data_IF_317043567663
#
_entry.id   IF_317043567663
#
_cell.length_a   1.000
_cell.length_b   1.000
_cell.length_c   1.000
_cell.angle_alpha   90.00
_cell.angle_beta   90.00
_cell.angle_gamma   90.00
#
_symmetry.space_group_name_H-M   'P 1'
#
loop_
_entity.id
_entity.type
_entity.pdbx_description
1 polymer ?
#
# COMPACT_ATOMS: atom_id res chain seq x y z
N UNK A 1 17.78 4.06 59.00
CA UNK A 1 16.12 3.91 58.33
C UNK A 1 16.04 5.04 57.29
N UNK A 2 15.84 4.77 56.13
CA UNK A 2 15.19 5.49 55.21
C UNK A 2 14.07 5.37 53.90
N UNK A 3 13.43 6.03 54.35
CA UNK A 3 11.92 5.71 53.61
C UNK A 3 11.83 6.59 52.31
N UNK A 4 12.11 5.18 51.63
CA UNK A 4 11.87 5.54 50.16
C UNK A 4 10.85 5.97 49.46
N UNK A 5 10.27 7.44 49.70
CA UNK A 5 8.74 7.98 48.91
C UNK A 5 9.04 7.67 47.72
N UNK A 6 7.74 6.82 46.64
CA UNK A 6 7.15 5.95 45.67
C UNK A 6 7.01 7.11 45.30
N UNK A 7 6.78 7.85 44.27
CA UNK A 7 6.35 9.36 43.78
C UNK A 7 5.57 8.19 42.24
N UNK A 8 3.76 8.13 42.62
CA UNK A 8 2.95 7.83 42.05
C UNK A 8 2.93 8.70 40.49
N UNK A 9 3.35 8.18 39.63
CA UNK A 9 2.77 8.87 38.51
C UNK A 9 1.67 8.81 37.62
N UNK A 10 0.43 9.98 37.66
CA UNK A 10 -0.59 9.32 37.47
C UNK A 10 -0.47 10.34 36.01
N UNK A 11 -0.49 9.75 35.18
CA UNK A 11 -1.13 10.16 33.59
C UNK A 11 -2.71 9.81 33.36
N UNK A 12 -3.37 10.21 33.52
CA UNK A 12 -4.69 10.66 33.16
C UNK A 12 -4.98 11.53 32.02
N UNK A 13 -4.62 10.98 31.02
CA UNK A 13 -5.03 11.46 29.11
C UNK A 13 -6.26 10.89 29.22
N UNK A 14 -6.96 11.90 29.57
CA UNK A 14 -9.01 12.01 28.52
C UNK A 14 -8.22 12.60 27.48
N UNK A 15 -8.33 12.17 26.59
CA UNK A 15 -8.45 12.34 25.06
C UNK A 15 -9.79 12.11 24.33
N UNK A 16 -10.72 13.19 24.53
CA UNK A 16 -11.87 12.89 24.31
C UNK A 16 -11.36 13.02 22.35
N UNK A 17 -11.78 12.48 21.33
CA UNK A 17 -11.39 12.20 20.33
C UNK A 17 -12.74 12.78 19.69
N UNK A 18 -13.31 13.62 19.05
CA UNK A 18 -14.32 14.05 17.99
C UNK A 18 -14.09 12.97 17.25
N UNK A 19 -14.59 11.85 16.48
CA UNK A 19 -14.55 11.44 15.24
C UNK A 19 -15.11 12.00 13.69
N UNK A 20 -14.23 12.98 13.87
CA UNK A 20 -14.34 13.22 12.30
C UNK A 20 -13.23 12.77 11.35
N UNK A 21 -13.24 12.03 10.54
CA UNK A 21 -13.05 10.96 9.79
C UNK A 21 -12.15 11.41 9.09
N UNK A 22 -10.54 10.97 10.28
CA UNK A 22 -9.29 11.84 9.83
C UNK A 22 -9.06 10.14 8.88
N UNK A 23 -8.87 10.24 7.18
CA UNK A 23 -8.12 9.44 6.94
C UNK A 23 -6.74 9.15 6.84
N UNK A 24 -6.31 8.31 7.17
CA UNK A 24 -4.63 7.89 7.44
C UNK A 24 -3.84 8.34 6.10
N UNK A 25 -3.07 9.37 6.10
CA UNK A 25 -2.82 9.85 4.51
C UNK A 25 -1.94 8.86 4.00
N UNK A 26 -1.27 7.84 4.98
CA UNK A 26 -1.19 6.13 4.17
C UNK A 26 -2.01 5.44 3.50
N UNK A 27 -2.96 5.78 3.70
CA UNK A 27 -4.51 5.06 3.26
C UNK A 27 -5.15 5.40 2.42
N UNK A 28 -4.65 6.62 2.20
CA UNK A 28 -5.42 7.22 0.95
C UNK A 28 -5.65 6.97 -0.62
N UNK A 29 -6.48 6.81 -1.30
CA UNK A 29 -6.33 6.48 -2.78
C UNK A 29 -5.88 7.82 -3.19
N UNK A 30 -4.28 6.98 -4.40
CA UNK A 30 -3.87 8.13 -5.21
C UNK A 30 -3.47 7.23 -6.50
N UNK A 31 -3.15 8.01 -7.31
CA UNK A 31 -2.42 7.60 -8.76
C UNK A 31 -1.83 8.05 -9.18
N UNK A 32 -0.90 7.28 -10.14
CA UNK A 32 0.66 8.07 -10.10
C UNK A 32 0.73 8.15 -10.99
N UNK A 33 0.86 9.08 -12.07
CA UNK A 33 1.17 9.51 -13.43
C UNK A 33 2.68 10.13 -13.39
N UNK A 34 3.16 9.12 -14.55
CA UNK A 34 4.62 8.95 -14.59
C UNK A 34 4.50 9.72 -16.30
N UNK A 35 5.65 10.08 -16.69
CA UNK A 35 6.22 10.80 -18.16
C UNK A 35 6.69 9.94 -18.50
N UNK A 36 6.51 8.92 -19.24
CA UNK A 36 7.11 8.35 -20.17
C UNK A 36 8.67 8.72 -20.69
N UNK A 37 9.85 8.97 -19.87
CA UNK A 37 10.88 9.29 -20.33
C UNK A 37 11.20 8.20 -21.80
N UNK A 38 11.00 8.49 -22.91
CA UNK A 38 12.28 7.80 -24.22
C UNK A 38 13.00 7.86 -23.93
N UNK A 39 13.60 6.68 -23.90
CA UNK A 39 14.87 6.77 -23.64
C UNK A 39 16.26 7.24 -23.99
N UNK A 40 16.91 7.91 -24.21
CA UNK A 40 17.84 8.70 -24.79
C UNK A 40 19.06 7.77 -24.22
N UNK A 41 19.89 7.05 -25.85
CA UNK A 41 20.96 6.50 -25.58
C UNK A 41 21.95 6.99 -24.81
N UNK A 42 22.07 7.10 -23.42
CA UNK A 42 23.30 7.61 -22.74
C UNK A 42 23.49 6.37 -21.66
N UNK A 43 25.35 5.58 -22.06
CA UNK A 43 25.47 4.36 -21.31
C UNK A 43 25.89 4.48 -19.64
N UNK A 44 25.02 4.96 -19.01
CA UNK A 44 24.96 5.51 -17.22
C UNK A 44 24.26 4.43 -17.09
N UNK A 45 24.88 3.47 -15.97
CA UNK A 45 23.79 3.21 -15.10
C UNK A 45 22.55 3.88 -14.29
N UNK A 46 21.63 3.11 -15.23
CA UNK A 46 20.13 4.10 -15.05
C UNK A 46 19.36 3.22 -13.37
N UNK A 47 19.61 4.41 -12.63
CA UNK A 47 18.48 3.69 -11.51
C UNK A 47 17.36 3.09 -11.99
N UNK A 48 16.33 2.19 -11.35
CA UNK A 48 15.71 1.46 -11.66
C UNK A 48 14.35 2.46 -11.55
N UNK A 49 13.44 2.78 -12.07
CA UNK A 49 11.82 3.53 -11.58
C UNK A 49 11.04 2.49 -11.27
N UNK A 50 10.60 3.71 -10.14
CA UNK A 50 9.05 2.48 -9.66
C UNK A 50 8.11 2.80 -10.94
N UNK A 51 7.50 1.72 -10.67
CA UNK A 51 6.17 1.23 -12.08
C UNK A 51 5.00 1.22 -11.34
N UNK A 52 4.74 1.63 -9.19
CA UNK A 52 3.84 1.82 -9.05
C UNK A 52 2.65 2.84 -9.52
N UNK A 53 1.83 2.22 -9.96
CA UNK A 53 0.85 3.20 -10.48
C UNK A 53 -0.57 3.74 -9.36
N UNK A 54 -0.62 3.37 -8.62
CA UNK A 54 -1.73 3.74 -7.62
C UNK A 54 -1.14 3.19 -6.13
N UNK A 55 -2.03 4.30 -5.34
CA UNK A 55 -2.23 3.58 -3.86
C UNK A 55 -3.63 3.68 -3.35
N UNK A 56 -3.63 2.94 -2.11
CA UNK A 56 -2.53 1.87 -1.61
C UNK A 56 -2.82 0.66 -2.27
N UNK A 57 -1.42 -0.40 -2.36
CA UNK A 57 -1.14 -1.68 -2.49
C UNK A 57 -1.86 -2.57 -1.66
N UNK A 58 -2.27 -2.70 -0.85
CA UNK A 58 -2.37 -3.89 0.43
C UNK A 58 -3.57 -3.66 -0.07
N UNK A 59 -4.24 -5.40 -0.36
CA UNK A 59 -5.90 -5.43 -0.28
C UNK A 59 -6.38 -5.11 0.63
N UNK A 60 -6.19 -5.08 1.59
CA UNK A 60 -6.90 -4.83 2.52
C UNK A 60 -7.14 -3.49 3.21
N UNK A 61 -6.45 -2.48 2.10
CA UNK A 61 -6.71 -0.93 2.54
C UNK A 61 -7.41 -0.61 1.15
N UNK A 62 -7.32 -1.18 0.02
CA UNK A 62 -7.89 -0.57 -1.70
C UNK A 62 -9.31 -0.58 -1.26
N UNK A 63 -10.02 0.70 -1.78
CA UNK A 63 -11.06 0.52 -1.79
C UNK A 63 -11.41 -0.13 -2.76
N UNK A 64 -12.90 -0.90 -2.17
CA UNK A 64 -13.34 -1.97 -3.47
C UNK A 64 -13.67 -0.89 -5.22
N UNK A 65 -14.27 0.54 -5.05
CA UNK A 65 -14.80 1.19 -5.80
C UNK A 65 -13.31 2.15 -6.36
N UNK A 66 -12.31 2.28 -7.08
CA UNK A 66 -11.96 3.13 -7.22
C UNK A 66 -11.48 3.10 -8.60
N UNK A 67 -11.81 4.84 -9.15
CA UNK A 67 -11.42 5.07 -11.01
C UNK A 67 -10.62 4.32 -11.56
N UNK A 68 -9.43 3.75 -11.12
CA UNK A 68 -8.00 3.17 -11.38
C UNK A 68 -8.14 1.84 -11.88
N UNK A 69 -9.25 1.35 -11.35
CA UNK A 69 -9.84 -0.10 -11.74
C UNK A 69 -10.42 -0.54 -13.16
N UNK A 70 -10.74 0.93 -13.42
CA UNK A 70 -11.60 0.80 -15.01
C UNK A 70 -11.06 0.63 -16.01
N UNK A 71 -10.85 -0.57 -16.17
CA UNK A 71 -10.31 -1.30 -17.74
C UNK A 71 -9.11 -1.43 -17.54
N UNK A 72 -8.52 -1.89 -16.26
CA UNK A 72 -6.97 -1.86 -15.86
C UNK A 72 -7.12 -3.79 -16.01
N UNK A 73 -5.82 -3.57 -16.52
CA UNK A 73 -4.78 -5.09 -15.67
C UNK A 73 -4.56 -5.22 -14.16
N UNK A 74 -5.11 -5.93 -13.92
CA UNK A 74 -5.10 -6.53 -12.87
C UNK A 74 -3.49 -7.27 -11.93
N UNK A 75 -2.95 -6.91 -11.37
CA UNK A 75 -1.79 -7.56 -10.78
C UNK A 75 -2.13 -7.78 -9.13
N UNK A 76 -2.78 -9.37 -9.06
CA UNK A 76 -2.07 -9.59 -7.73
C UNK A 76 -0.70 -9.97 -7.05
N UNK A 77 -0.30 -10.14 -5.95
CA UNK A 77 0.74 -10.83 -5.80
C UNK A 77 1.24 -11.26 -4.22
N UNK A 78 2.09 -11.91 -4.06
CA UNK A 78 2.14 -11.98 -2.64
C UNK A 78 3.28 -10.57 -2.24
N UNK A 79 2.98 -10.09 -1.09
CA UNK A 79 3.94 -8.85 -0.27
C UNK A 79 5.49 -9.38 -0.66
N UNK A 80 5.91 -10.35 -0.31
CA UNK A 80 7.51 -10.87 -0.38
C UNK A 80 7.69 -10.79 -1.87
N UNK A 81 7.19 -11.50 -3.20
CA UNK A 81 7.14 -11.31 -4.88
C UNK A 81 8.08 -9.81 -4.84
N UNK A 82 7.53 -9.07 -4.99
CA UNK A 82 8.25 -7.95 -5.29
C UNK A 82 9.77 -7.26 -4.69
N UNK A 83 9.37 -7.74 -3.27
CA UNK A 83 11.02 -7.92 -2.57
C UNK A 83 11.84 -9.00 -3.13
N UNK A 84 11.64 -10.26 -2.93
CA UNK A 84 12.56 -11.09 -3.64
C UNK A 84 12.80 -11.57 -5.13
N UNK A 85 12.17 -10.59 -6.22
CA UNK A 85 12.17 -10.91 -7.57
C UNK A 85 12.74 -9.48 -7.83
N UNK A 86 13.94 -9.34 -8.23
CA UNK A 86 14.52 -8.00 -8.55
C UNK A 86 14.27 -6.82 -9.41
N UNK A 87 13.55 -7.17 -10.63
CA UNK A 87 13.11 -6.77 -12.00
C UNK A 87 11.36 -6.80 -11.85
N UNK A 88 10.96 -6.89 -11.25
CA UNK A 88 9.48 -6.89 -10.34
C UNK A 88 8.61 -5.94 -11.09
N UNK A 89 9.16 -4.32 -10.72
CA UNK A 89 8.55 -3.52 -11.59
C UNK A 89 8.65 -3.70 -12.62
N UNK A 90 9.82 -3.82 -13.33
CA UNK A 90 9.61 -4.11 -15.15
C UNK A 90 8.60 -5.16 -15.68
N UNK A 91 8.84 -6.29 -15.16
CA UNK A 91 8.20 -7.13 -15.59
C UNK A 91 7.02 -7.33 -15.59
N UNK A 92 6.48 -6.79 -14.11
CA UNK A 92 5.06 -7.79 -13.63
C UNK A 92 4.04 -5.82 -13.32
N UNK A 93 5.10 -4.79 -12.60
CA UNK A 93 3.92 -3.94 -12.00
C UNK A 93 3.88 -3.06 -13.08
N UNK A 94 4.74 -3.05 -14.57
CA UNK A 94 4.18 -1.70 -15.19
C UNK A 94 3.02 -2.32 -15.99
N UNK A 95 2.62 -0.86 -16.39
CA UNK A 95 0.77 -1.29 -16.94
C UNK A 95 -0.20 -2.04 -16.08
N UNK A 96 -0.10 -2.26 -14.86
CA UNK A 96 -0.80 -2.80 -13.90
C UNK A 96 -1.00 -1.90 -12.96
N UNK A 97 -2.39 -2.17 -12.54
CA UNK A 97 -2.53 -2.06 -11.01
C UNK A 97 -2.53 -3.17 -10.25
N UNK A 98 -1.73 -2.82 -9.18
CA UNK A 98 -0.92 -4.05 -8.22
C UNK A 98 -1.72 -3.99 -7.19
N UNK A 99 -2.17 -4.71 -6.63
CA UNK A 99 -2.78 -5.30 -5.28
C UNK A 99 -1.77 -6.35 -4.36
N UNK A 100 -1.56 -6.13 -3.24
CA UNK A 100 -0.64 -7.52 -2.42
C UNK A 100 -1.29 -7.76 -1.20
N UNK A 101 -1.05 -8.99 -0.58
CA UNK A 101 -1.20 -9.21 0.23
C UNK A 101 -0.45 -10.75 0.75
N UNK A 102 -0.98 -11.00 2.20
CA UNK A 102 -0.24 -12.68 2.05
C UNK A 102 -0.99 -13.69 2.56
N UNK A 103 -2.27 -14.56 1.89
CA UNK A 103 -3.21 -15.37 2.19
C UNK A 103 -2.56 -16.18 3.67
N UNK A 104 -0.89 -16.28 4.02
CA UNK A 104 -0.69 -17.23 4.87
C UNK A 104 -0.46 -16.33 6.69
N UNK A 105 -0.20 -15.45 6.63
CA UNK A 105 -0.01 -13.88 7.55
C UNK A 105 -1.05 -13.28 7.60
N UNK A 106 -1.83 -12.98 6.79
CA UNK A 106 -2.93 -11.60 6.80
C UNK A 106 -4.07 -12.47 6.99
N UNK A 107 -4.46 -12.41 8.31
CA UNK A 107 -6.01 -13.14 8.97
C UNK A 107 -6.84 -12.95 8.71
N UNK A 108 -7.41 -12.51 7.00
CA UNK A 108 -8.63 -12.38 6.17
C UNK A 108 -8.53 -13.38 5.35
N UNK A 109 -9.48 -13.22 4.91
CA UNK A 109 -9.39 -13.92 3.54
C UNK A 109 -10.16 -13.12 2.46
N UNK A 110 -9.36 -13.18 1.63
CA UNK A 110 -9.65 -11.54 0.66
C UNK A 110 -10.67 -12.30 -0.61
N UNK A 111 -11.31 -13.18 -0.78
CA UNK A 111 -12.12 -13.93 -1.91
C UNK A 111 -12.83 -13.24 -1.91
N UNK A 112 -13.68 -12.46 -0.71
CA UNK A 112 -15.03 -11.84 -1.30
C UNK A 112 -14.68 -10.18 -1.84
N UNK A 113 -14.02 -9.64 -1.05
CA UNK A 113 -13.62 -8.16 -1.50
C UNK A 113 -12.64 -8.33 -3.03
N UNK A 114 -11.75 -9.01 -3.59
CA UNK A 114 -11.28 -9.33 -4.32
C UNK A 114 -12.50 -9.91 -5.42
N UNK A 115 -13.18 -10.51 -5.52
CA UNK A 115 -14.75 -10.72 -6.41
C UNK A 115 -15.39 -9.69 -6.29
N UNK A 116 -15.65 -8.65 -4.95
CA UNK A 116 -16.58 -7.25 -5.53
C UNK A 116 -15.27 -6.12 -6.05
N UNK A 117 -13.98 -6.14 -5.94
CA UNK A 117 -13.46 -5.49 -7.16
C UNK A 117 -13.42 -5.96 -8.56
N UNK A 118 -13.26 -6.95 -8.99
CA UNK A 118 -13.18 -7.99 -10.11
C UNK A 118 -14.59 -7.90 -11.01
N UNK A 119 -15.92 -7.19 -10.27
CA UNK A 119 -17.09 -7.06 -10.99
C UNK A 119 -17.42 -5.68 -11.02
N UNK A 120 -16.63 -4.33 -10.82
CA UNK A 120 -16.54 -3.17 -11.48
C UNK A 120 -15.50 -3.27 -12.65
#
# INVERSE_FOLDING_TARGET
>A
MEERKKAEHNHSHSHAHGHEGHVCPGGAAKTFHRAEHESSTSVAPQKAESRLAQWPVQIKLVPIHAPYFDGANLLISADCAAYAYASFHEDYMKNHVTLMGCPKLDDVDYSEKLTEILKN
#
